data_IF_136342513823
#
_entry.id   IF_136342513823
#
_cell.length_a   1.000
_cell.length_b   1.000
_cell.length_c   1.000
_cell.angle_alpha   90.00
_cell.angle_beta   90.00
_cell.angle_gamma   90.00
#
_symmetry.space_group_name_H-M   'P 1'
#
loop_
_entity.id
_entity.type
_entity.pdbx_description
1 polymer ?
#
# COMPACT_ATOMS: atom_id res chain seq x y z
N UNK A 1 -6.70 24.50 -1.81
CA UNK A 1 -5.90 23.49 -2.35
C UNK A 1 -6.79 22.82 -3.01
N UNK A 2 -6.84 23.04 -4.78
CA UNK A 2 -7.17 22.32 -5.44
C UNK A 2 -6.86 21.16 -5.86
N UNK A 3 -7.49 19.72 -5.92
CA UNK A 3 -7.20 18.76 -6.51
C UNK A 3 -7.00 18.73 -7.90
N UNK A 4 -6.63 18.08 -8.92
CA UNK A 4 -6.53 18.15 -10.04
C UNK A 4 -5.82 16.55 -10.55
N UNK A 5 -6.36 16.37 -12.28
CA UNK A 5 -5.46 15.29 -12.63
C UNK A 5 -4.10 15.24 -12.72
N UNK A 6 -3.30 16.54 -12.48
CA UNK A 6 -1.90 16.24 -12.18
C UNK A 6 -1.36 15.48 -10.90
N UNK A 7 -1.83 16.03 -9.44
CA UNK A 7 -2.30 15.31 -8.47
C UNK A 7 -2.19 14.32 -8.59
N UNK A 8 -3.41 14.01 -8.96
CA UNK A 8 -3.55 12.03 -8.57
C UNK A 8 -2.67 11.40 -9.94
N UNK A 9 -1.62 12.02 -10.80
CA UNK A 9 -1.02 11.16 -11.39
C UNK A 9 0.43 11.08 -10.85
N UNK A 10 0.71 11.95 -10.23
CA UNK A 10 2.21 12.23 -9.50
C UNK A 10 1.62 11.54 -7.99
N UNK A 11 0.54 11.51 -7.63
CA UNK A 11 0.26 10.74 -6.24
C UNK A 11 0.35 9.37 -6.66
N UNK A 12 -0.47 8.88 -7.97
CA UNK A 12 -0.13 7.83 -7.73
C UNK A 12 0.68 6.98 -8.36
N UNK A 13 1.53 8.03 -8.96
CA UNK A 13 3.37 7.59 -9.51
C UNK A 13 3.98 6.56 -8.35
N UNK A 14 3.93 7.62 -7.25
CA UNK A 14 4.64 7.19 -6.26
C UNK A 14 4.17 6.26 -5.30
N UNK A 15 3.07 6.28 -5.02
CA UNK A 15 1.68 5.15 -4.17
C UNK A 15 1.82 3.78 -5.24
N UNK A 16 1.91 3.92 -6.21
CA UNK A 16 1.85 2.28 -7.02
C UNK A 16 3.12 1.39 -6.30
N UNK A 17 3.74 1.02 -6.20
CA UNK A 17 4.45 0.06 -5.51
C UNK A 17 3.69 -0.38 -4.08
N UNK A 18 3.39 0.62 -3.41
CA UNK A 18 2.78 0.58 -1.93
C UNK A 18 1.17 -0.29 -2.14
N UNK A 19 0.63 0.17 -3.60
CA UNK A 19 -0.43 -0.67 -3.56
C UNK A 19 -0.74 -1.90 -4.04
N UNK A 20 0.84 -1.89 -5.08
CA UNK A 20 1.09 -3.19 -5.34
C UNK A 20 1.94 -4.71 -4.25
N UNK A 21 2.59 -3.68 -3.90
CA UNK A 21 2.51 -4.48 -2.26
C UNK A 21 1.49 -5.04 -1.00
N UNK A 22 1.15 -4.10 -1.03
CA UNK A 22 -0.62 -4.32 0.23
C UNK A 22 -1.29 -5.26 -0.80
N UNK A 23 -1.62 -5.34 -2.06
CA UNK A 23 -2.86 -6.14 -2.90
C UNK A 23 -2.49 -7.43 -3.30
N UNK A 24 -1.08 -7.76 -3.12
CA UNK A 24 -0.40 -8.55 -3.90
C UNK A 24 0.15 -9.55 -2.97
N UNK A 25 0.82 -8.85 -1.56
CA UNK A 25 1.01 -9.82 -0.73
C UNK A 25 -0.15 -11.34 -0.05
N UNK A 26 -1.44 -10.78 -0.15
CA UNK A 26 -2.33 -11.69 0.00
C UNK A 26 -2.65 -13.10 -0.37
N UNK A 27 -1.80 -12.59 -2.25
CA UNK A 27 -1.53 -13.85 -3.03
C UNK A 27 -0.33 -15.02 -2.30
N UNK A 28 -0.09 -14.64 -1.44
CA UNK A 28 1.07 -15.81 -0.75
C UNK A 28 -0.10 -17.36 0.01
N UNK A 29 -1.16 -16.85 0.47
CA UNK A 29 -2.25 -17.79 0.95
C UNK A 29 -2.22 -18.79 0.31
N UNK A 30 -1.94 -19.18 -1.19
CA UNK A 30 -2.34 -20.10 -1.96
C UNK A 30 -0.44 -21.24 -1.60
N UNK A 31 0.45 -20.77 -0.68
CA UNK A 31 1.13 -21.31 -0.19
C UNK A 31 0.31 -22.48 1.03
N UNK A 32 0.90 -23.69 1.48
CA UNK A 32 0.71 -24.27 2.75
C UNK A 32 1.92 -23.62 3.65
N UNK A 33 2.23 -23.21 5.33
CA UNK A 33 3.33 -23.96 5.79
C UNK A 33 3.42 -22.01 5.93
N UNK A 34 2.91 -21.07 5.83
CA UNK A 34 3.23 -19.85 6.47
C UNK A 34 3.23 -19.37 8.15
N UNK A 35 4.22 -18.29 7.88
CA UNK A 35 4.36 -18.35 9.26
C UNK A 35 4.14 -16.99 9.80
N UNK A 36 3.31 -16.76 10.92
CA UNK A 36 2.83 -15.84 11.50
C UNK A 36 3.71 -14.63 11.99
N UNK A 37 4.02 -13.35 11.80
CA UNK A 37 5.08 -12.55 12.64
C UNK A 37 5.55 -12.66 14.02
N UNK A 38 3.83 -12.86 14.61
CA UNK A 38 3.45 -12.64 16.42
C UNK A 38 4.02 -14.27 16.88
N UNK A 39 4.31 -15.39 16.01
CA UNK A 39 4.30 -16.87 16.26
C UNK A 39 3.57 -16.99 17.02
N UNK A 40 2.32 -16.98 17.52
CA UNK A 40 0.74 -17.28 18.05
C UNK A 40 1.05 -16.05 19.45
N UNK A 41 2.15 -15.45 19.86
CA UNK A 41 2.35 -14.44 20.79
C UNK A 41 0.80 -13.66 21.27
N UNK A 42 0.75 -13.58 22.64
CA UNK A 42 -0.15 -13.01 22.75
C UNK A 42 -0.08 -11.66 23.49
N UNK A 43 -0.60 -10.47 23.93
CA UNK A 43 -0.74 -9.43 24.33
C UNK A 43 -2.16 -8.64 25.30
N UNK A 44 -1.93 -8.79 26.51
CA UNK A 44 -2.99 -8.47 27.05
C UNK A 44 -4.68 -9.61 27.05
N UNK A 45 -4.15 -10.61 27.00
CA UNK A 45 -4.84 -12.31 26.52
C UNK A 45 -5.44 -12.01 25.42
N UNK A 46 -4.42 -11.18 23.68
CA UNK A 46 -4.96 -11.30 22.32
C UNK A 46 -3.94 -11.51 21.85
N UNK A 47 -3.91 -12.13 20.38
CA UNK A 47 -2.99 -11.95 19.60
C UNK A 47 -2.61 -10.85 18.93
N UNK A 48 -1.28 -10.91 19.07
CA UNK A 48 -0.18 -9.52 18.73
C UNK A 48 -0.91 -8.65 17.74
N UNK A 49 -0.50 -9.07 16.60
CA UNK A 49 -1.11 -9.23 15.06
C UNK A 49 -2.41 -10.09 14.44
N UNK A 50 -2.16 -11.39 14.76
CA UNK A 50 -2.91 -12.60 14.29
C UNK A 50 -2.22 -13.31 13.34
N UNK A 51 -2.68 -14.26 13.31
CA UNK A 51 -2.13 -15.51 12.09
C UNK A 51 -2.16 -14.99 10.48
N UNK A 52 -2.47 -13.98 10.36
CA UNK A 52 -2.58 -13.57 9.29
C UNK A 52 -1.41 -12.92 8.80
N UNK A 53 -0.81 -12.27 9.74
CA UNK A 53 0.27 -11.46 8.90
C UNK A 53 1.38 -12.41 9.40
N UNK A 54 2.16 -12.68 8.24
CA UNK A 54 3.21 -13.53 7.70
C UNK A 54 4.28 -13.00 7.20
N UNK A 55 5.51 -13.52 7.52
CA UNK A 55 7.41 -13.24 7.49
C UNK A 55 6.81 -13.21 5.94
N UNK A 56 6.33 -14.12 4.98
CA UNK A 56 6.34 -14.50 3.80
C UNK A 56 5.58 -13.67 2.96
N UNK A 57 4.14 -13.18 3.36
CA UNK A 57 3.49 -12.01 3.28
C UNK A 57 4.22 -10.41 3.26
N UNK A 58 4.92 -9.97 4.02
CA UNK A 58 6.19 -9.17 4.05
C UNK A 58 7.03 -8.80 3.39
N UNK A 59 7.79 -10.17 3.20
CA UNK A 59 8.65 -10.32 2.11
C UNK A 59 8.69 -10.39 0.42
N UNK A 60 7.28 -10.62 0.48
CA UNK A 60 6.81 -10.91 -0.65
C UNK A 60 6.80 -9.28 -1.40
N UNK A 61 5.64 -8.70 -0.02
CA UNK A 61 4.99 -7.34 -0.54
C UNK A 61 5.96 -5.96 -0.77
N UNK A 62 7.02 -6.47 -0.05
CA UNK A 62 8.49 -5.62 -0.31
C UNK A 62 9.14 -5.70 -1.39
N UNK A 63 9.51 -6.82 -1.44
CA UNK A 63 9.63 -7.28 -2.97
C UNK A 63 9.07 -6.91 -4.52
N UNK A 64 7.93 -7.23 -4.14
CA UNK A 64 6.63 -6.40 -5.17
C UNK A 64 7.20 -4.93 -5.23
N UNK A 65 7.04 -4.72 -3.93
CA UNK A 65 7.55 -2.87 -4.63
C UNK A 65 8.84 -2.39 -5.34
N UNK A 66 9.75 -3.38 -4.70
CA UNK A 66 10.99 -2.79 -4.95
C UNK A 66 11.05 -3.14 -6.92
N UNK A 67 10.55 -3.85 -6.84
CA UNK A 67 10.58 -4.36 -8.65
C UNK A 67 9.47 -3.81 -9.42
N UNK A 68 8.41 -2.99 -8.49
CA UNK A 68 7.64 -2.27 -9.38
C UNK A 68 8.45 -0.49 -9.68
N UNK A 69 8.56 -0.07 -8.42
CA UNK A 69 9.88 0.64 -8.13
C UNK A 69 10.82 0.59 -9.34
N UNK A 70 11.66 -0.66 -9.24
CA UNK A 70 12.57 -0.69 -10.88
C UNK A 70 11.74 -0.77 -12.39
N UNK A 71 10.80 -1.67 -12.19
CA UNK A 71 9.88 -1.06 -13.56
C UNK A 71 10.12 0.48 -14.04
N UNK A 72 9.02 1.28 -13.25
CA UNK A 72 9.24 2.54 -13.29
C UNK A 72 10.31 3.44 -13.19
N UNK A 73 11.23 3.29 -12.47
CA UNK A 73 12.43 3.96 -13.06
C UNK A 73 13.29 3.62 -14.50
N UNK A 74 13.22 2.40 -14.58
CA UNK A 74 13.38 2.29 -16.14
C UNK A 74 12.82 2.67 -17.28
N UNK A 75 11.38 3.02 -16.77
CA UNK A 75 10.13 3.05 -18.22
C UNK A 75 10.21 4.21 -17.94
N UNK A 76 10.67 5.01 -16.92
CA UNK A 76 10.72 6.68 -17.18
C UNK A 76 10.90 7.37 -18.73
N UNK A 77 11.96 7.47 -18.79
CA UNK A 77 12.78 7.50 -19.91
C UNK A 77 11.60 8.01 -21.25
N UNK A 78 11.22 6.82 -21.05
CA UNK A 78 9.95 6.41 -22.36
C UNK A 78 8.67 6.75 -22.14
N UNK A 79 7.94 6.88 -21.35
CA UNK A 79 7.05 7.67 -20.87
C UNK A 79 7.00 9.37 -21.50
N UNK A 80 5.29 9.36 -22.10
CA UNK A 80 5.19 10.54 -22.06
C UNK A 80 5.11 11.91 -21.30
N UNK A 81 5.87 12.23 -20.31
CA UNK A 81 5.80 13.14 -19.50
C UNK A 81 5.92 14.68 -20.23
N UNK A 82 6.36 15.14 -21.06
CA UNK A 82 6.38 16.21 -21.90
C UNK A 82 5.13 16.25 -22.66
N UNK A 83 4.09 14.95 -22.94
CA UNK A 83 2.94 15.59 -23.55
C UNK A 83 2.04 16.64 -22.64
N UNK A 84 1.54 16.78 -22.14
CA UNK A 84 1.55 17.94 -20.93
C UNK A 84 1.62 19.30 -22.07
N UNK A 85 0.83 19.52 -22.85
CA UNK A 85 1.00 20.96 -23.41
C UNK A 85 0.35 21.73 -23.22
N UNK A 86 -1.01 21.15 -22.53
CA UNK A 86 -2.02 21.70 -21.70
C UNK A 86 -1.22 22.67 -20.63
N UNK A 87 -0.94 24.16 -21.36
CA UNK A 87 -0.70 25.52 -20.72
C UNK A 87 0.31 25.12 -19.36
N UNK A 88 1.57 24.39 -19.78
CA UNK A 88 2.44 24.80 -19.09
C UNK A 88 2.84 24.44 -17.62
N UNK A 89 1.73 23.36 -17.23
CA UNK A 89 2.07 22.73 -16.05
C UNK A 89 3.26 21.46 -16.21
N UNK A 90 3.90 21.81 -15.38
CA UNK A 90 4.89 20.84 -14.72
C UNK A 90 4.64 19.48 -14.16
N UNK A 91 4.79 18.67 -13.99
CA UNK A 91 4.35 17.51 -13.65
C UNK A 91 5.51 17.31 -12.68
N UNK A 92 5.51 16.78 -11.09
CA UNK A 92 6.15 16.76 -10.18
C UNK A 92 6.08 15.13 -10.09
N UNK A 93 6.84 14.68 -11.22
CA UNK A 93 6.62 12.96 -10.84
C UNK A 93 8.27 12.84 -10.33
N UNK A 94 8.52 12.13 -9.18
CA UNK A 94 9.13 11.53 -8.24
C UNK A 94 10.12 10.92 -8.92
N UNK A 95 11.54 10.69 -9.25
CA UNK A 95 12.46 9.91 -9.51
C UNK A 95 12.42 8.42 -8.91
N UNK A 96 12.22 7.78 -9.08
CA UNK A 96 11.87 6.40 -8.49
C UNK A 96 13.11 5.06 -8.40
N UNK A 97 13.60 4.67 -7.02
CA UNK A 97 14.48 3.64 -7.43
C UNK A 97 14.26 2.86 -6.37
N UNK A 98 15.23 1.69 -6.85
CA UNK A 98 15.35 0.73 -5.58
C UNK A 98 15.38 1.08 -3.98
N UNK A 99 15.45 2.06 -3.86
CA UNK A 99 15.99 2.18 -2.09
C UNK A 99 14.28 2.84 -1.54
N UNK A 100 13.57 3.65 -2.99
CA UNK A 100 12.23 4.10 -2.68
C UNK A 100 11.46 3.12 -2.42
N UNK A 101 11.73 2.26 -3.36
CA UNK A 101 10.71 0.73 -3.37
C UNK A 101 10.42 0.52 -2.23
N UNK A 102 11.92 0.47 -1.49
CA UNK A 102 12.37 -0.76 -0.52
C UNK A 102 11.35 0.29 0.55
N UNK A 103 11.83 1.91 0.75
CA UNK A 103 11.08 1.96 1.76
C UNK A 103 9.54 2.16 1.53
N UNK A 104 8.72 2.21 0.24
CA UNK A 104 7.41 2.28 0.15
C UNK A 104 6.45 0.90 0.56
N UNK A 105 7.13 -0.15 0.26
CA UNK A 105 7.25 -1.40 0.24
C UNK A 105 7.03 -1.70 2.35
N UNK A 106 8.05 -1.56 2.64
CA UNK A 106 8.35 -1.42 4.08
C UNK A 106 7.36 -0.47 5.11
N UNK A 107 6.92 0.65 4.49
CA UNK A 107 6.28 1.67 4.94
C UNK A 107 4.84 1.19 4.21
N UNK A 108 4.05 0.16 3.72
CA UNK A 108 3.19 -0.13 3.46
C UNK A 108 2.82 -1.50 4.21
N UNK A 109 3.86 -2.45 4.58
CA UNK A 109 3.70 -3.54 5.06
C UNK A 109 3.80 -2.89 6.86
N UNK A 110 4.42 -2.24 6.71
CA UNK A 110 4.45 -1.59 8.52
C UNK A 110 3.52 -0.75 8.94
N UNK A 111 2.42 -0.01 7.77
CA UNK A 111 1.23 0.23 8.35
C UNK A 111 0.03 -0.64 8.06
N UNK A 112 0.31 -1.41 7.46
CA UNK A 112 -0.81 -2.90 7.89
C UNK A 112 -0.79 -3.56 8.91
N UNK A 113 0.33 -3.85 9.14
CA UNK A 113 1.15 -4.31 11.10
C UNK A 113 0.26 -3.55 12.18
N UNK A 114 0.65 -2.61 12.20
CA UNK A 114 -0.12 -1.23 13.26
C UNK A 114 -1.37 -1.29 12.87
N UNK A 115 -1.68 -1.47 11.86
CA UNK A 115 -3.65 -1.22 11.77
C UNK A 115 -3.75 -3.02 12.66
N UNK A 116 -3.31 -3.91 11.83
CA UNK A 116 -3.68 -5.27 12.41
C UNK A 116 -3.52 -5.40 14.08
N UNK A 117 -2.52 -4.53 14.67
CA UNK A 117 -1.96 -4.41 15.76
C UNK A 117 -3.40 -4.03 16.52
N UNK A 118 -3.86 -2.90 16.54
CA UNK A 118 -4.33 -1.81 16.75
C UNK A 118 -6.59 -2.06 16.54
N UNK A 119 -6.44 -3.10 15.47
CA UNK A 119 -7.35 -3.96 15.93
C UNK A 119 -7.47 -4.95 16.43
N UNK A 120 -6.76 -5.59 16.87
CA UNK A 120 -6.26 -6.60 18.31
C UNK A 120 -6.65 -5.86 19.58
N UNK A 121 -6.20 -4.63 19.61
CA UNK A 121 -6.93 -4.02 20.74
C UNK A 121 -8.00 -3.41 20.74
N UNK A 122 -8.74 -2.97 20.17
CA UNK A 122 -10.18 -2.51 20.02
C UNK A 122 -11.30 -4.02 19.71
N UNK A 123 -10.21 -4.97 20.26
CA UNK A 123 -11.45 -6.34 20.19
C UNK A 123 -12.12 -6.67 18.61
N UNK A 124 -11.37 -6.02 17.95
CA UNK A 124 -11.80 -6.80 16.84
C UNK A 124 -11.39 -8.43 16.27
N UNK A 125 -12.10 -9.27 15.89
CA UNK A 125 -11.66 -10.85 15.06
C UNK A 125 -11.14 -10.09 14.06
N UNK A 126 -10.28 -11.81 13.42
CA UNK A 126 -9.80 -11.45 12.77
C UNK A 126 -10.39 -11.45 11.44
N UNK A 127 -10.07 -10.85 10.02
CA UNK A 127 -11.31 -10.22 8.97
C UNK A 127 -12.28 -9.33 9.48
N UNK A 128 -12.37 -9.41 10.55
CA UNK A 128 -13.88 -7.73 10.36
C UNK A 128 -13.40 -6.74 9.84
N UNK A 129 -14.24 -6.10 9.04
CA UNK A 129 -14.15 -5.33 8.43
C UNK A 129 -13.64 -4.23 9.86
N UNK A 130 -12.47 -3.01 9.23
CA UNK A 130 -12.29 -1.95 9.83
C UNK A 130 -12.59 -0.76 8.76
N UNK A 131 -13.37 0.33 8.44
CA UNK A 131 -13.30 1.11 8.20
C UNK A 131 -12.56 2.18 7.86
N UNK A 132 -11.80 2.79 7.27
CA UNK A 132 -11.12 3.80 7.04
C UNK A 132 -9.40 3.24 7.53
N UNK A 133 -9.41 2.44 8.92
CA UNK A 133 -8.54 1.63 8.77
C UNK A 133 -7.46 0.57 8.08
N UNK A 134 -8.61 -0.12 7.53
CA UNK A 134 -8.08 -1.22 6.70
C UNK A 134 -7.55 -0.78 5.32
N UNK A 135 -8.41 0.52 4.69
CA UNK A 135 -8.00 1.18 3.11
C UNK A 135 -7.28 2.35 2.98
N UNK A 136 -6.67 2.98 4.56
CA UNK A 136 -5.15 3.79 4.55
C UNK A 136 -3.78 3.44 5.55
N UNK A 137 -4.16 2.84 6.10
CA UNK A 137 -3.30 1.99 6.83
C UNK A 137 -1.84 1.97 6.30
N UNK A 138 -2.08 1.47 5.02
CA UNK A 138 -0.93 1.11 3.67
C UNK A 138 -0.52 2.31 3.20
N UNK A 139 -0.97 3.00 2.63
CA UNK A 139 -1.10 4.83 2.16
C UNK A 139 -0.27 5.26 3.41
N UNK A 140 -1.05 6.00 4.92
CA UNK A 140 0.07 6.57 5.60
C UNK A 140 1.72 6.01 5.87
N UNK A 141 1.78 4.64 6.15
CA UNK A 141 2.57 4.09 6.12
C UNK A 141 3.61 4.09 5.20
N UNK A 142 3.22 4.01 4.08
CA UNK A 142 3.81 4.27 2.96
C UNK A 142 4.37 5.89 2.30
N UNK A 143 3.70 7.15 2.56
CA UNK A 143 4.14 8.32 2.83
C UNK A 143 4.98 8.82 4.18
N UNK A 144 4.88 8.26 5.23
CA UNK A 144 5.74 7.90 6.11
C UNK A 144 7.32 7.63 5.54
N UNK A 145 6.95 6.46 5.17
CA UNK A 145 8.79 5.91 5.26
C UNK A 145 9.48 6.90 3.87
N UNK A 146 8.69 6.63 2.55
CA UNK A 146 8.72 7.49 1.36
C UNK A 146 9.54 8.98 2.07
N UNK A 147 8.63 9.63 3.02
CA UNK A 147 9.21 11.26 3.23
C UNK A 147 10.99 11.20 3.88
N UNK A 148 11.22 9.86 4.31
CA UNK A 148 12.77 9.91 4.85
C UNK A 148 13.87 10.04 3.22
N UNK A 149 13.14 9.85 2.45
CA UNK A 149 14.05 9.64 0.98
C UNK A 149 13.40 10.87 0.00
N UNK A 150 12.43 11.52 0.13
CA UNK A 150 11.81 12.13 -1.08
C UNK A 150 10.78 13.33 -0.47
N UNK A 151 10.80 14.55 -0.83
CA UNK A 151 9.75 15.37 -0.57
C UNK A 151 8.36 14.77 -1.08
N UNK A 152 7.31 14.81 -0.03
CA UNK A 152 6.25 14.02 -0.19
C UNK A 152 4.94 15.40 -0.42
N UNK A 153 4.15 15.72 -1.05
CA UNK A 153 3.25 16.62 -1.19
C UNK A 153 1.68 16.37 -0.13
N UNK A 154 1.64 17.44 0.50
CA UNK A 154 0.20 17.14 1.68
C UNK A 154 -0.43 17.49 0.40
N UNK A 155 -1.10 17.69 -0.75
CA UNK A 155 -1.68 17.38 -2.02
C UNK A 155 -2.10 15.83 -2.10
N UNK A 156 -0.83 15.52 -2.15
CA UNK A 156 -0.79 13.87 -2.73
C UNK A 156 -1.30 13.04 -1.41
N UNK A 157 -1.05 13.35 -0.44
CA UNK A 157 -1.53 12.59 0.94
C UNK A 157 -3.18 12.62 1.26
N UNK A 158 -3.99 13.99 1.31
CA UNK A 158 -4.81 14.00 1.32
C UNK A 158 -6.00 13.81 0.25
N UNK A 159 -5.26 13.63 -1.31
CA UNK A 159 -5.81 13.25 -2.26
C UNK A 159 -6.21 11.81 -1.95
N UNK A 160 -5.08 10.95 -1.90
CA UNK A 160 -4.93 9.78 -1.47
C UNK A 160 -5.47 8.98 -0.14
N UNK A 161 -5.19 9.77 1.13
CA UNK A 161 -6.54 9.39 1.42
C UNK A 161 -8.25 8.96 1.71
N UNK A 162 -8.09 10.18 0.71
CA UNK A 162 -9.74 10.37 -0.05
C UNK A 162 -9.86 8.85 -1.10
N UNK A 163 -8.79 9.15 -1.72
CA UNK A 163 -9.37 8.04 -3.02
C UNK A 163 -9.11 6.86 -2.79
N UNK A 164 -8.45 6.23 -1.54
CA UNK A 164 -7.59 4.98 -1.58
C UNK A 164 -8.88 4.21 -0.98
N UNK A 165 -10.23 4.64 -0.15
CA UNK A 165 -11.38 3.82 -0.06
C UNK A 165 -12.13 3.58 -1.21
N UNK A 166 -12.36 3.71 -2.14
CA UNK A 166 -12.87 3.50 -3.43
C UNK A 166 -12.30 2.53 -4.13
N UNK A 167 -10.62 2.85 -3.99
CA UNK A 167 -9.52 1.61 -4.84
C UNK A 167 -9.86 0.57 -4.27
N UNK A 168 -9.69 0.71 -3.17
CA UNK A 168 -9.56 -0.36 -2.09
C UNK A 168 -10.92 -1.29 -1.94
N UNK A 169 -12.27 -0.65 -2.51
CA UNK A 169 -13.31 -1.57 -2.78
C UNK A 169 -13.54 -2.04 -3.89
N UNK A 170 -13.42 -1.48 -4.96
CA UNK A 170 -13.01 -2.13 -6.61
C UNK A 170 -12.02 -3.25 -6.37
N UNK A 171 -10.88 -3.10 -5.47
CA UNK A 171 -10.40 -4.26 -5.56
C UNK A 171 -10.63 -5.51 -5.11
N UNK A 172 -11.45 -4.97 -3.71
CA UNK A 172 -12.36 -6.38 -3.03
C UNK A 172 -13.26 -6.92 -3.17
N UNK A 173 -13.71 -6.18 -4.10
CA UNK A 173 -14.82 -6.41 -5.19
C UNK A 173 -14.70 -7.57 -6.44
N UNK A 174 -13.12 -7.01 -7.03
CA UNK A 174 -12.60 -8.11 -8.16
C UNK A 174 -12.50 -8.69 -7.59
N UNK A 175 -11.49 -8.89 -6.27
CA UNK A 175 -10.98 -10.32 -5.31
C UNK A 175 -12.01 -11.33 -5.26
N UNK A 176 -13.30 -10.45 -4.53
CA UNK A 176 -14.25 -11.53 -4.49
C UNK A 176 -14.92 -12.27 -5.42
N UNK A 177 -14.84 -11.10 -6.71
CA UNK A 177 -15.56 -11.81 -8.01
C UNK A 177 -14.77 -13.05 -8.83
N UNK A 178 -13.33 -13.08 -8.28
CA UNK A 178 -12.18 -14.07 -9.18
C UNK A 178 -12.03 -15.12 -7.44
N UNK A 179 -12.56 -15.13 -6.82
CA UNK A 179 -12.75 -16.14 -5.95
C UNK A 179 -11.19 -16.08 -4.93
N UNK A 180 -10.61 -14.77 -4.86
CA UNK A 180 -9.38 -14.53 -3.87
C UNK A 180 -10.06 -13.99 -2.55
N UNK A 181 -11.23 -13.58 -2.40
CA UNK A 181 -11.30 -13.04 -1.31
C UNK A 181 -13.05 -13.59 -0.98
N UNK A 182 -13.52 -14.09 0.51
CA UNK A 182 -14.49 -14.71 0.24
C UNK A 182 -15.67 -13.44 0.86
N UNK A 183 -15.41 -12.45 0.85
CA UNK A 183 -16.18 -11.41 1.35
C UNK A 183 -15.88 -10.04 0.25
N UNK A 184 -16.76 -9.26 -0.47
CA UNK A 184 -16.38 -7.97 -1.36
C UNK A 184 -15.58 -6.66 -0.35
N UNK A 185 -15.62 -6.84 1.37
CA UNK A 185 -14.64 -5.76 1.51
C UNK A 185 -13.80 -6.36 1.81
#
# INVERSE_FOLDING_TARGET
>A
MVFDIFTLVEGFWLLLPAYAANGLAPLIKFKSGLHPIDGGRQWRGRPLLGRGKTWEGLFLGVFVAVIISLVQMTTFPFLPWALSEVHGVILNIVPMSAALGLLLGLGAMCGDLVASFLKRRIRLPRGAPAPILDQDDFVLGAFIFASLLVAVETSWLILYLVITPLFHWIACFIGFRLGVKKTPW
#
